data_IF_767105376669
#
_entry.id   IF_767105376669
#
_cell.length_a   1.000
_cell.length_b   1.000
_cell.length_c   1.000
_cell.angle_alpha   90.00
_cell.angle_beta   90.00
_cell.angle_gamma   90.00
#
_symmetry.space_group_name_H-M   'P 1'
#
loop_
_entity.id
_entity.type
_entity.pdbx_description
1 polymer ?
#
# COMPACT_ATOMS: atom_id res chain seq x y z
N UNK A 1 -9.41 -0.49 -23.92
CA UNK A 1 -8.20 -0.12 -22.76
C UNK A 1 -8.64 -0.17 -21.36
N UNK A 2 -7.39 -0.65 -20.96
CA UNK A 2 -7.40 -0.83 -19.51
C UNK A 2 -7.20 0.47 -18.82
N UNK A 3 -8.28 1.32 -18.02
CA UNK A 3 -8.08 2.85 -17.20
C UNK A 3 -7.41 2.44 -16.36
N UNK A 4 -6.27 3.50 -16.32
CA UNK A 4 -5.07 3.58 -14.99
C UNK A 4 -5.64 4.38 -13.97
N UNK A 5 -5.28 4.15 -13.00
CA UNK A 5 -5.25 5.35 -11.41
C UNK A 5 -3.92 5.35 -11.88
N UNK A 6 -3.89 7.07 -11.96
CA UNK A 6 -2.64 7.72 -12.10
C UNK A 6 -2.46 8.19 -10.58
N UNK A 7 -1.33 7.87 -10.28
CA UNK A 7 -0.51 8.73 -9.15
C UNK A 7 0.70 9.88 -9.15
N UNK A 8 0.49 10.77 -10.76
CA UNK A 8 1.47 11.11 -10.51
C UNK A 8 1.50 12.93 -9.73
N UNK A 9 2.85 13.26 -9.42
CA UNK A 9 3.37 13.96 -9.12
C UNK A 9 4.14 15.20 -9.48
N UNK A 10 4.43 16.51 -9.46
CA UNK A 10 5.20 17.22 -10.20
C UNK A 10 6.43 17.03 -9.69
N UNK A 11 7.03 16.49 -8.59
CA UNK A 11 8.04 16.37 -8.10
C UNK A 11 9.14 15.38 -8.18
N UNK A 12 8.74 14.07 -8.46
CA UNK A 12 8.95 12.86 -8.47
C UNK A 12 8.26 11.82 -9.59
N UNK A 13 9.38 11.58 -10.70
CA UNK A 13 8.86 10.60 -11.94
C UNK A 13 8.56 8.97 -11.08
N UNK A 14 7.87 8.88 -9.97
CA UNK A 14 7.62 7.30 -9.20
C UNK A 14 6.41 6.58 -9.76
N UNK A 15 5.62 7.61 -10.06
CA UNK A 15 4.40 7.15 -10.94
C UNK A 15 5.07 6.24 -12.81
N UNK A 16 5.66 7.24 -13.25
CA UNK A 16 6.25 6.79 -14.40
C UNK A 16 7.10 5.36 -14.60
N UNK A 17 7.48 5.25 -13.57
CA UNK A 17 8.78 3.96 -13.25
C UNK A 17 7.78 3.03 -12.81
N UNK A 18 6.76 3.25 -12.39
CA UNK A 18 5.18 2.15 -12.52
C UNK A 18 4.69 1.87 -13.49
N UNK A 19 4.91 2.21 -14.52
CA UNK A 19 4.16 2.01 -15.22
C UNK A 19 2.67 3.26 -15.64
N UNK A 20 3.44 4.41 -15.47
CA UNK A 20 2.28 5.58 -15.47
C UNK A 20 0.89 5.47 -14.53
N UNK A 21 0.67 4.48 -13.66
CA UNK A 21 -0.59 4.22 -13.07
C UNK A 21 -0.57 2.60 -12.47
N UNK A 22 -1.72 2.43 -11.67
CA UNK A 22 -1.92 1.11 -11.72
C UNK A 22 -3.20 0.75 -11.95
N UNK A 23 -3.63 -0.54 -12.65
CA UNK A 23 -5.19 -0.64 -13.51
C UNK A 23 -6.19 -0.60 -12.49
N UNK A 24 -7.13 -0.05 -12.79
CA UNK A 24 -8.41 0.29 -11.86
C UNK A 24 -8.93 -1.05 -10.95
N UNK A 25 -8.63 -2.22 -11.75
CA UNK A 25 -9.41 -3.60 -11.34
C UNK A 25 -8.43 -4.12 -10.49
N UNK A 26 -6.88 -3.60 -9.97
CA UNK A 26 -5.96 -4.41 -9.46
C UNK A 26 -5.78 -4.35 -8.31
N UNK A 27 -5.10 -5.40 -7.58
CA UNK A 27 -4.99 -6.18 -6.31
C UNK A 27 -3.30 -6.10 -6.26
N UNK A 28 -2.78 -5.07 -5.45
CA UNK A 28 -1.65 -4.46 -5.66
C UNK A 28 -0.85 -4.86 -4.28
N UNK A 29 0.28 -5.58 -4.33
CA UNK A 29 0.64 -6.36 -2.89
C UNK A 29 2.33 -5.44 -3.15
N UNK A 30 2.70 -4.60 -1.33
CA UNK A 30 3.83 -4.28 -1.55
C UNK A 30 4.34 -4.68 -0.14
N UNK A 31 5.36 -5.53 -0.76
CA UNK A 31 6.31 -6.00 1.08
C UNK A 31 7.73 -5.77 0.75
N UNK A 32 7.98 -6.11 1.95
CA UNK A 32 9.14 -5.72 2.70
C UNK A 32 9.36 -6.34 4.46
N UNK A 33 10.45 -5.79 4.44
CA UNK A 33 10.48 -5.83 6.26
C UNK A 33 10.18 -4.53 6.86
N UNK A 34 10.32 -5.02 8.17
CA UNK A 34 10.09 -3.66 9.05
C UNK A 34 10.96 -2.86 9.10
N UNK A 35 10.06 -1.32 8.63
CA UNK A 35 11.12 -0.38 8.39
C UNK A 35 11.68 0.35 6.81
N UNK A 36 11.11 -0.89 6.38
CA UNK A 36 11.81 -0.80 4.72
C UNK A 36 11.02 0.21 3.65
N UNK A 37 10.42 0.81 4.44
CA UNK A 37 9.73 2.08 3.21
C UNK A 37 7.90 1.63 3.22
N UNK A 38 7.71 0.88 3.63
CA UNK A 38 6.18 0.02 2.86
C UNK A 38 5.33 1.07 3.32
N UNK A 39 5.19 1.92 4.15
CA UNK A 39 4.54 3.04 4.67
C UNK A 39 4.04 4.06 4.15
N UNK A 40 5.76 4.65 3.46
CA UNK A 40 5.87 5.81 2.80
C UNK A 40 5.57 5.74 1.47
N UNK A 41 5.86 4.54 1.59
CA UNK A 41 5.88 4.15 -0.21
C UNK A 41 4.20 4.31 -0.42
N UNK A 42 3.57 3.32 0.29
CA UNK A 42 1.85 3.69 0.31
C UNK A 42 1.13 4.84 0.65
N UNK A 43 2.05 6.28 1.02
CA UNK A 43 1.52 6.96 1.64
C UNK A 43 1.44 7.75 0.56
N UNK A 44 2.59 7.91 -0.47
CA UNK A 44 3.41 8.66 -1.53
C UNK A 44 2.14 8.25 -2.64
N UNK A 45 1.92 7.18 -2.66
CA UNK A 45 0.87 6.64 -3.80
C UNK A 45 -0.30 7.05 -3.38
N UNK A 46 -1.13 6.95 -2.35
CA UNK A 46 -2.05 7.53 -1.47
C UNK A 46 -2.20 9.09 -1.50
N UNK A 47 -1.04 10.02 -1.67
CA UNK A 47 -1.30 11.50 -2.45
C UNK A 47 -1.41 11.41 -3.03
N UNK A 48 -0.51 10.80 -4.19
CA UNK A 48 -0.56 11.23 -5.35
C UNK A 48 -2.35 10.46 -6.46
N UNK A 49 -2.52 9.58 -5.32
CA UNK A 49 -3.71 8.94 -6.29
C UNK A 49 -5.16 10.57 -5.73
N UNK A 50 -4.81 11.09 -4.85
CA UNK A 50 -5.54 12.02 -4.26
C UNK A 50 -5.31 13.46 -4.99
N UNK A 51 -4.05 13.65 -5.43
CA UNK A 51 -4.06 14.61 -6.38
C UNK A 51 -4.71 14.16 -7.97
N UNK A 52 -4.93 13.28 -8.16
CA UNK A 52 -5.23 12.79 -9.80
C UNK A 52 -6.83 12.55 -9.49
N UNK A 53 -7.72 13.16 -8.47
CA UNK A 53 -8.82 13.09 -8.46
C UNK A 53 -9.77 11.27 -7.83
N UNK A 54 -8.64 10.42 -7.32
CA UNK A 54 -9.40 8.98 -7.28
C UNK A 54 -9.24 8.94 -5.65
N UNK A 55 -10.74 8.84 -5.29
CA UNK A 55 -10.82 8.51 -3.83
C UNK A 55 -10.12 7.33 -3.06
N UNK A 56 -9.80 7.87 -2.03
CA UNK A 56 -8.79 6.82 -1.20
C UNK A 56 -9.61 6.78 0.32
N UNK A 57 -9.45 5.44 0.68
CA UNK A 57 -9.68 4.63 1.91
C UNK A 57 -8.46 4.19 2.18
N UNK A 58 -7.84 4.99 3.49
CA UNK A 58 -6.50 4.60 3.80
C UNK A 58 -6.53 3.91 5.61
N UNK A 59 -6.73 2.37 5.20
CA UNK A 59 -6.26 2.29 6.36
C UNK A 59 -5.51 2.04 7.27
N UNK A 60 -5.15 2.09 8.31
CA UNK A 60 -3.85 2.30 9.29
C UNK A 60 -4.01 1.69 10.13
N UNK A 61 -2.66 0.54 10.48
CA UNK A 61 -2.60 -0.31 11.76
C UNK A 61 -1.30 0.42 12.94
N UNK A 62 -0.66 1.19 12.73
CA UNK A 62 0.71 1.74 13.01
C UNK A 62 0.72 3.05 13.50
N UNK A 63 -0.94 4.33 12.82
CA UNK A 63 -0.71 5.29 13.06
C UNK A 63 -1.91 5.80 13.83
N UNK A 64 -2.07 6.45 14.61
CA UNK A 64 -3.31 7.76 14.68
C UNK A 64 -3.88 8.97 13.66
N UNK A 65 -5.21 9.46 13.80
CA UNK A 65 -5.11 10.21 12.40
C UNK A 65 -3.75 11.36 12.69
N UNK A 66 -3.75 11.71 14.14
CA UNK A 66 -2.56 12.98 14.18
C UNK A 66 -1.03 12.70 13.31
N UNK A 67 -0.93 11.00 13.80
CA UNK A 67 0.55 10.88 13.70
C UNK A 67 0.37 10.68 12.37
N UNK A 68 -0.59 10.60 11.51
CA UNK A 68 -0.56 10.40 10.19
C UNK A 68 -0.80 11.55 9.48
N UNK A 69 -1.48 12.50 9.92
CA UNK A 69 -1.61 13.51 9.03
C UNK A 69 0.27 14.30 9.33
N UNK A 70 1.04 14.21 10.75
CA UNK A 70 2.24 14.89 11.07
C UNK A 70 3.23 14.21 9.90
N UNK A 71 2.82 12.62 10.08
CA UNK A 71 3.71 12.20 8.60
C UNK A 71 3.84 12.27 7.52
N UNK A 72 2.56 13.04 6.76
CA UNK A 72 2.17 13.06 5.68
C UNK A 72 3.08 15.15 5.59
N UNK A 73 2.92 15.75 6.43
CA UNK A 73 3.37 17.12 6.48
C UNK A 73 4.93 17.01 6.47
N UNK A 74 5.33 16.31 7.19
CA UNK A 74 6.70 15.81 7.16
C UNK A 74 7.42 15.18 5.87
N UNK A 75 6.86 15.12 5.51
CA UNK A 75 6.84 14.76 3.98
C UNK A 75 6.57 15.22 2.55
N UNK A 76 6.03 16.99 3.58
CA UNK A 76 5.87 17.54 2.15
C UNK A 76 4.14 17.11 1.63
N UNK A 77 3.66 15.94 2.13
CA UNK A 77 2.12 16.04 1.76
C UNK A 77 1.11 16.67 2.11
N UNK A 78 0.23 17.39 1.34
CA UNK A 78 -0.70 18.08 2.14
C UNK A 78 -1.84 17.92 1.66
N UNK A 79 -2.07 16.93 2.53
CA UNK A 79 -3.13 15.99 2.87
C UNK A 79 -4.62 16.73 2.74
N UNK A 80 -4.31 17.85 3.91
CA UNK A 80 -5.87 18.36 4.79
C UNK A 80 -6.55 18.65 3.84
N UNK A 81 -6.56 18.91 2.55
CA UNK A 81 -7.39 19.69 1.70
C UNK A 81 -8.30 18.27 1.18
N UNK A 82 -8.09 17.35 0.94
CA UNK A 82 -8.30 15.62 0.66
C UNK A 82 -9.00 15.40 1.55
N UNK A 83 -8.43 15.28 2.97
CA UNK A 83 -9.34 14.67 4.33
C UNK A 83 -11.06 15.50 4.62
N UNK A 84 -10.52 16.96 4.40
CA UNK A 84 -11.69 17.56 4.67
C UNK A 84 -13.07 17.57 3.54
N UNK A 85 -12.44 18.00 2.15
CA UNK A 85 -13.38 17.56 1.59
C UNK A 85 -13.92 16.18 1.06
N UNK A 86 -13.43 14.91 2.17
CA UNK A 86 -13.76 13.56 2.15
C UNK A 86 -13.03 12.73 0.57
N UNK A 87 -12.17 13.31 -0.11
CA UNK A 87 -11.42 12.79 -1.24
C UNK A 87 -10.53 11.47 -0.98
N UNK A 88 -10.29 11.54 0.41
CA UNK A 88 -9.47 10.58 1.23
C UNK A 88 -10.14 10.19 2.69
N UNK A 89 -10.44 9.43 3.42
CA UNK A 89 -10.89 8.36 4.20
C UNK A 89 -9.72 7.86 4.98
N UNK A 90 -9.59 8.13 6.18
CA UNK A 90 -8.54 7.43 6.77
C UNK A 90 -8.67 7.12 8.28
N UNK A 91 -9.05 5.86 8.15
CA UNK A 91 -9.05 5.05 9.05
C UNK A 91 -7.87 4.64 10.13
N UNK A 92 -7.81 4.87 11.54
CA UNK A 92 -6.76 3.95 12.66
C UNK A 92 -7.52 3.09 13.23
N UNK A 93 -6.69 1.61 12.70
CA UNK A 93 -7.35 0.27 13.24
C UNK A 93 -5.95 0.68 14.48
N UNK A 94 -5.77 1.01 15.53
CA UNK A 94 -4.87 0.71 16.28
C UNK A 94 -5.30 -0.53 16.60
N UNK A 95 -4.33 -1.87 16.61
CA UNK A 95 -4.58 -2.92 17.48
C UNK A 95 -4.94 -3.13 18.94
N UNK A 96 -6.21 -2.61 19.68
CA UNK A 96 -5.98 -2.96 20.86
C UNK A 96 -5.21 -3.80 21.61
N UNK A 97 -4.16 -4.41 21.41
CA UNK A 97 -3.49 -5.50 21.44
C UNK A 97 -3.17 -6.04 23.30
N UNK A 98 -3.92 -5.21 24.05
CA UNK A 98 -3.79 -5.32 25.52
C UNK A 98 -4.92 -6.13 26.07
N UNK A 99 -6.34 -6.22 25.61
CA UNK A 99 -7.40 -6.48 26.20
C UNK A 99 -8.70 -7.81 25.17
N UNK A 100 -7.90 -7.91 24.78
CA UNK A 100 -8.61 -9.28 23.64
C UNK A 100 -8.86 -10.46 24.24
N UNK A 101 -9.76 -10.28 25.19
CA UNK A 101 -10.34 -11.96 25.46
C UNK A 101 -11.25 -12.46 24.45
N UNK A 102 -10.47 -13.30 23.67
CA UNK A 102 -11.68 -13.73 22.30
C UNK A 102 -10.63 -12.98 21.38
N UNK A 103 -10.24 -13.90 19.92
CA UNK A 103 -9.72 -13.52 18.65
C UNK A 103 -11.11 -12.97 17.97
N UNK A 104 -11.04 -11.88 18.09
CA UNK A 104 -12.52 -11.30 17.36
C UNK A 104 -11.99 -11.53 15.89
N UNK A 105 -12.68 -12.05 15.15
CA UNK A 105 -12.66 -13.06 13.81
C UNK A 105 -11.87 -11.28 12.68
N UNK A 106 -10.98 -10.32 12.33
CA UNK A 106 -10.93 -9.28 11.95
C UNK A 106 -10.98 -9.29 10.43
N UNK A 107 -10.86 -10.54 10.36
CA UNK A 107 -11.03 -10.85 8.67
C UNK A 107 -12.50 -10.47 8.49
N UNK A 108 -12.98 -11.20 9.47
CA UNK A 108 -14.81 -11.42 8.78
C UNK A 108 -15.27 -9.75 9.28
N UNK A 109 -14.87 -9.40 10.32
CA UNK A 109 -15.38 -7.70 10.15
C UNK A 109 -15.15 -6.73 9.26
N UNK A 110 -13.47 -6.97 8.84
CA UNK A 110 -13.16 -5.95 7.64
C UNK A 110 -13.96 -6.56 6.67
N UNK A 111 -14.64 -7.27 6.33
CA UNK A 111 -15.38 -7.67 4.83
C UNK A 111 -16.49 -7.49 5.05
N UNK A 112 -17.54 -7.30 6.48
CA UNK A 112 -18.44 -6.65 6.86
C UNK A 112 -18.13 -5.14 6.65
N UNK A 113 -17.47 -4.72 6.62
CA UNK A 113 -16.95 -3.13 6.95
C UNK A 113 -17.61 -2.53 5.60
N UNK A 114 -18.53 -2.51 4.93
CA UNK A 114 -18.91 -1.62 3.24
C UNK A 114 -18.55 -0.96 3.55
N UNK A 115 -18.64 0.02 4.06
CA UNK A 115 -18.40 1.95 4.09
C UNK A 115 -16.94 2.55 4.20
N UNK A 116 -16.32 0.82 4.53
CA UNK A 116 -14.51 1.09 3.79
C UNK A 116 -14.21 0.96 2.88
N UNK A 117 -14.98 0.31 2.04
CA UNK A 117 -14.43 0.19 -0.02
C UNK A 117 -15.59 1.06 -0.57
N UNK A 118 -16.34 1.90 -0.23
CA UNK A 118 -17.02 3.03 -0.92
C UNK A 118 -16.16 3.44 -2.52
N UNK A 119 -15.09 4.17 -1.69
CA UNK A 119 -13.71 4.33 -2.67
C UNK A 119 -13.25 3.74 -3.75
N UNK A 120 -12.81 4.96 -4.67
CA UNK A 120 -12.04 3.65 -5.99
C UNK A 120 -10.40 3.18 -5.69
N UNK A 121 -10.13 3.29 -4.09
CA UNK A 121 -9.16 2.94 -4.01
C UNK A 121 -8.95 2.69 -2.06
N UNK A 122 -8.80 1.76 -2.20
CA UNK A 122 -8.34 1.21 -0.55
C UNK A 122 -6.82 0.46 -0.49
N UNK A 123 -6.24 1.16 0.55
CA UNK A 123 -5.14 1.04 0.95
C UNK A 123 -4.90 0.45 2.33
N UNK A 124 -4.29 -0.49 2.92
CA UNK A 124 -4.14 -1.30 3.72
C UNK A 124 -3.17 -0.84 4.16
N UNK A 125 -2.60 -0.29 5.44
CA UNK A 125 -1.49 -0.07 6.02
C UNK A 125 -1.29 -0.58 6.87
N UNK A 126 -0.97 -1.65 7.48
CA UNK A 126 -0.31 -2.96 6.92
C UNK A 126 -1.52 -4.09 7.16
N UNK A 127 -1.87 -5.05 5.68
CA UNK A 127 -2.96 -6.42 6.54
C UNK A 127 -2.00 -7.44 6.95
N UNK A 128 -0.60 -7.53 7.10
CA UNK A 128 -0.66 -8.80 7.87
C UNK A 128 -0.57 -8.25 9.98
N UNK A 129 -0.47 -7.08 10.35
CA UNK A 129 -0.81 -7.14 11.14
C UNK A 129 -2.27 -7.09 11.91
N UNK A 130 -3.29 -7.38 10.92
CA UNK A 130 -4.42 -7.61 10.87
C UNK A 130 -4.95 -8.22 10.92
N UNK A 131 -4.21 -9.23 10.04
CA UNK A 131 -4.76 -10.55 10.13
C UNK A 131 -3.90 -12.34 10.56
N UNK A 132 -2.78 -11.64 11.26
CA UNK A 132 -1.82 -12.38 12.10
C UNK A 132 -2.36 -13.91 12.58
N UNK A 133 -3.06 -13.32 13.64
CA UNK A 133 -3.74 -13.78 14.73
C UNK A 133 -5.11 -14.86 14.19
N UNK A 134 -5.89 -14.41 13.37
CA UNK A 134 -6.94 -14.85 12.99
C UNK A 134 -6.95 -15.75 11.81
N UNK A 135 -5.88 -15.24 10.82
CA UNK A 135 -5.67 -16.38 8.98
C UNK A 135 -5.51 -17.52 9.44
N UNK A 136 -5.75 -18.48 8.71
CA UNK A 136 -5.23 -19.38 8.34
C UNK A 136 -5.91 -19.74 6.46
N UNK A 137 -5.60 -20.94 6.16
CA UNK A 137 -5.20 -20.83 4.77
C UNK A 137 -6.85 -20.33 4.00
N UNK A 138 -8.19 -21.13 4.54
CA UNK A 138 -9.19 -20.93 4.23
C UNK A 138 -9.73 -19.66 4.03
N UNK A 139 -9.36 -18.60 6.14
CA UNK A 139 -9.68 -17.69 5.89
C UNK A 139 -8.89 -16.55 4.95
N UNK A 140 -7.92 -17.09 4.58
CA UNK A 140 -7.09 -16.22 3.27
C UNK A 140 -7.80 -15.90 2.40
N UNK A 141 -8.48 -17.49 1.60
CA UNK A 141 -8.82 -17.61 0.74
C UNK A 141 -10.20 -16.77 0.45
N UNK A 142 -10.85 -16.69 1.57
CA UNK A 142 -11.96 -16.19 1.55
C UNK A 142 -11.79 -14.09 1.71
N UNK A 143 -10.78 -13.80 2.14
CA UNK A 143 -10.41 -12.47 1.96
C UNK A 143 -9.83 -12.39 0.71
N UNK A 144 -8.73 -12.33 0.05
CA UNK A 144 -8.72 -12.90 -1.40
C UNK A 144 -9.86 -12.71 -2.43
N UNK A 145 -10.89 -14.06 -2.14
CA UNK A 145 -12.18 -13.77 -3.11
C UNK A 145 -13.12 -12.27 -3.04
N UNK A 146 -12.90 -11.89 -1.27
CA UNK A 146 -13.66 -11.22 -1.32
C UNK A 146 -12.70 -9.86 -1.80
N UNK A 147 -11.81 -9.33 -2.15
CA UNK A 147 -10.65 -8.67 -2.47
C UNK A 147 -11.16 -8.34 -4.03
N UNK A 148 -11.05 -9.84 -5.02
CA UNK A 148 -11.44 -9.95 -6.24
C UNK A 148 -12.83 -9.48 -6.42
N UNK A 149 -13.96 -9.91 -5.51
CA UNK A 149 -14.87 -9.69 -5.86
C UNK A 149 -15.29 -7.49 -6.07
N UNK A 150 -13.94 -7.25 -5.31
CA UNK A 150 -14.03 -5.30 -5.25
C UNK A 150 -13.89 -4.95 -7.03
N UNK A 151 -12.35 -5.67 -6.62
CA UNK A 151 -11.96 -5.55 -8.19
C UNK A 151 -13.01 -5.57 -9.61
N UNK A 152 -13.62 -6.80 -9.43
CA UNK A 152 -14.95 -6.61 -10.25
C UNK A 152 -15.81 -5.61 -10.41
N UNK A 153 -15.71 -4.58 -9.38
CA UNK A 153 -16.70 -3.63 -8.83
C UNK A 153 -15.64 -2.07 -9.36
N UNK A 154 -14.54 -2.35 -9.99
CA UNK A 154 -13.48 -1.16 -10.63
C UNK A 154 -12.83 -0.57 -9.57
N UNK A 155 -12.52 -1.36 -7.77
CA UNK A 155 -12.26 -0.78 -6.90
C UNK A 155 -10.57 -1.33 -7.29
N UNK A 156 -9.56 -0.62 -6.73
CA UNK A 156 -7.99 -1.06 -6.79
C UNK A 156 -8.03 -1.27 -5.00
N UNK A 157 -7.24 -2.27 -4.96
CA UNK A 157 -6.97 -2.72 -3.48
C UNK A 157 -5.05 -2.65 -3.23
N UNK A 158 -5.03 -1.55 -2.49
CA UNK A 158 -3.48 -1.98 -2.19
C UNK A 158 -3.43 -2.20 -0.85
N UNK A 159 -1.93 -3.24 -0.55
CA UNK A 159 -1.88 -3.99 0.59
C UNK A 159 -0.20 -4.04 1.08
N UNK A 160 -0.26 -3.48 2.08
CA UNK A 160 1.32 -3.27 2.36
C UNK A 160 1.54 -4.84 3.45
N UNK A 161 2.43 -5.40 2.98
CA UNK A 161 2.80 -6.73 3.70
C UNK A 161 4.57 -6.92 4.02
N UNK A 162 3.83 -7.50 5.65
CA UNK A 162 5.47 -7.99 6.55
C UNK A 162 5.27 -9.47 6.02
N UNK A 163 6.46 -9.80 5.72
CA UNK A 163 6.13 -11.13 4.95
C UNK A 163 6.45 -12.04 6.15
N UNK A 164 7.46 -11.78 6.87
CA UNK A 164 8.34 -12.90 8.57
C UNK A 164 6.97 -12.40 9.28
N UNK A 165 5.89 -12.15 9.76
CA UNK A 165 5.08 -11.89 10.41
C UNK A 165 3.87 -12.67 10.40
N UNK A 166 3.47 -13.77 8.70
CA UNK A 166 2.40 -14.53 8.54
C UNK A 166 3.45 -15.50 7.90
N UNK A 167 2.63 -16.91 8.18
CA UNK A 167 3.17 -18.11 7.77
C UNK A 167 3.43 -18.17 6.31
N UNK A 168 4.46 -18.73 5.62
CA UNK A 168 4.83 -18.87 4.07
C UNK A 168 3.41 -19.00 3.18
N UNK A 169 2.75 -19.97 3.84
CA UNK A 169 2.06 -20.37 2.38
C UNK A 169 0.50 -19.49 2.57
N UNK A 170 0.09 -18.63 3.64
CA UNK A 170 -0.22 -17.40 3.66
C UNK A 170 0.09 -16.20 2.80
N UNK A 171 1.29 -16.06 2.63
CA UNK A 171 2.63 -15.33 1.59
C UNK A 171 2.22 -15.36 0.50
N UNK A 172 2.70 -16.79 0.27
CA UNK A 172 2.08 -17.03 -0.94
C UNK A 172 1.11 -17.33 -1.65
N UNK A 173 -0.17 -17.58 -0.72
CA UNK A 173 -1.44 -16.96 -1.14
C UNK A 173 -1.40 -15.91 -2.10
N UNK A 174 -0.79 -14.96 -1.02
CA UNK A 174 -1.40 -13.34 -1.18
C UNK A 174 -0.34 -12.96 -2.65
N UNK A 175 0.79 -13.30 -2.62
CA UNK A 175 1.60 -13.55 -3.68
C UNK A 175 0.96 -13.12 -5.54
N UNK A 176 0.83 -14.90 -4.77
CA UNK A 176 -0.33 -15.51 -6.54
C UNK A 176 -1.53 -14.41 -6.71
N UNK A 177 -2.07 -14.27 -6.21
CA UNK A 177 -2.99 -13.66 -6.42
C UNK A 177 -3.09 -12.16 -6.32
N UNK A 178 -2.47 -11.62 -6.07
CA UNK A 178 -2.02 -9.95 -6.76
C UNK A 178 -1.83 -9.73 -8.23
N UNK A 179 -2.29 -8.51 -8.77
CA UNK A 179 -1.89 -8.46 -9.97
C UNK A 179 -0.18 -7.52 -10.24
N UNK A 180 -0.08 -7.12 -8.81
CA UNK A 180 0.82 -6.43 -8.88
C UNK A 180 1.90 -6.87 -7.83
N UNK A 181 2.99 -6.90 -7.36
CA UNK A 181 3.82 -7.36 -6.86
C UNK A 181 4.85 -6.24 -6.45
N UNK A 182 5.33 -5.59 -5.61
CA UNK A 182 6.82 -4.73 -5.39
C UNK A 182 6.70 -5.57 -4.28
N UNK A 183 8.40 -5.38 -4.19
CA UNK A 183 9.03 -5.88 -3.00
C UNK A 183 10.38 -4.94 -2.48
N UNK A 184 9.87 -4.20 -1.37
CA UNK A 184 11.08 -2.97 -0.57
C UNK A 184 11.92 -4.06 -0.08
N UNK A 185 13.39 -3.95 -0.41
CA UNK A 185 14.36 -4.27 -0.33
C UNK A 185 15.13 -3.23 0.39
N UNK A 186 16.10 -3.28 1.50
CA UNK A 186 16.79 -2.37 2.73
C UNK A 186 18.34 -3.38 2.72
N UNK A 187 19.29 -2.35 2.38
CA UNK A 187 20.55 -2.78 2.39
C UNK A 187 21.42 -2.08 3.24
N UNK A 188 22.21 -2.05 4.28
CA UNK A 188 23.17 -1.26 4.37
C UNK A 188 24.58 -1.43 4.19
N UNK A 189 24.89 -0.37 3.26
CA UNK A 189 26.68 -0.28 2.42
C UNK A 189 27.32 0.90 3.61
N UNK A 190 28.23 0.51 4.33
CA UNK A 190 28.85 1.32 4.85
C UNK A 190 28.14 2.07 6.18
N UNK A 191 28.61 3.32 5.61
CA UNK A 191 27.55 4.33 6.52
C UNK A 191 25.81 5.15 6.12
N UNK A 192 25.85 3.95 5.04
CA UNK A 192 24.45 4.91 4.29
C UNK A 192 23.40 3.36 4.04
N UNK A 193 22.06 3.88 4.22
CA UNK A 193 20.95 2.89 4.09
C UNK A 193 20.17 3.32 2.72
N UNK A 194 20.40 1.93 1.84
CA UNK A 194 19.95 1.90 0.21
C UNK A 194 18.58 1.22 0.59
N UNK A 195 17.46 1.77 -0.43
CA UNK A 195 16.03 1.11 -0.62
C UNK A 195 15.78 1.06 -1.57
N UNK A 196 15.78 -0.50 -2.36
CA UNK A 196 14.92 -1.00 -3.63
C UNK A 196 13.87 -1.41 -3.66
N UNK A 197 12.93 -0.40 -4.63
CA UNK A 197 12.03 -1.47 -5.14
C UNK A 197 11.99 -1.90 -6.11
N UNK A 198 11.48 -3.37 -5.92
CA UNK A 198 11.94 -4.59 -7.02
C UNK A 198 10.02 -4.60 -7.55
N UNK A 199 10.43 -4.76 -8.92
CA UNK A 199 9.00 -5.29 -9.75
C UNK A 199 8.59 -6.55 -9.71
N UNK A 200 8.09 -7.15 -9.05
CA UNK A 200 8.16 -9.07 -9.05
C UNK A 200 7.07 -9.24 -10.33
N UNK A 201 5.71 -8.78 -10.11
CA UNK A 201 4.80 -8.90 -11.41
C UNK A 201 4.18 -7.81 -11.18
N UNK A 202 3.88 -7.73 -12.29
CA UNK A 202 2.59 -6.03 -12.68
C UNK A 202 2.17 -6.65 -14.14
N UNK A 203 0.61 -6.71 -13.61
CA UNK A 203 0.00 -7.40 -14.69
C UNK A 203 -0.99 -5.98 -15.42
N UNK A 204 -0.97 -5.42 -16.42
CA UNK A 204 -2.04 -4.10 -17.08
C UNK A 204 -0.67 -3.12 -17.11
N UNK A 205 0.39 -3.71 -17.35
CA UNK A 205 1.22 -1.89 -17.81
C UNK A 205 1.15 -1.71 -19.06
N UNK A 206 1.06 -0.31 -18.87
CA UNK A 206 0.77 0.91 -20.25
C UNK A 206 2.43 0.93 -20.59
N UNK A 207 2.85 1.42 -19.70
CA UNK A 207 4.07 2.00 -19.81
C UNK A 207 5.37 1.53 -19.67
N UNK A 208 6.58 1.89 -19.68
CA UNK A 208 7.47 0.87 -19.31
C UNK A 208 7.78 0.89 -18.05
N UNK A 209 8.30 -0.45 -17.12
CA UNK A 209 8.26 -0.30 -15.84
C UNK A 209 9.46 -0.89 -15.44
N UNK A 210 10.49 0.08 -14.76
CA UNK A 210 11.75 -0.36 -14.06
C UNK A 210 11.26 -1.64 -13.01
N UNK A 211 12.35 -2.23 -13.71
CA UNK A 211 12.34 -3.55 -12.57
C UNK A 211 13.16 -3.33 -11.17
N UNK A 212 14.08 -2.29 -10.97
CA UNK A 212 14.43 -2.09 -9.55
C UNK A 212 14.71 -0.36 -9.82
N UNK A 213 13.89 0.28 -8.55
CA UNK A 213 13.73 1.53 -8.73
C UNK A 213 14.41 1.98 -7.14
N UNK A 214 15.84 2.59 -6.94
CA UNK A 214 16.56 3.08 -6.02
C UNK A 214 15.44 4.12 -5.28
N UNK A 215 15.18 4.30 -4.38
CA UNK A 215 14.19 4.99 -3.42
C UNK A 215 15.10 5.93 -1.65
N UNK A 216 14.94 7.10 -1.83
CA UNK A 216 15.06 7.66 -1.05
C UNK A 216 14.17 8.56 -0.39
N UNK A 217 14.23 8.47 1.18
CA UNK A 217 13.18 9.51 1.92
C UNK A 217 14.00 10.28 2.28
N UNK A 218 13.54 11.68 2.45
CA UNK A 218 13.92 12.91 2.70
C UNK A 218 12.62 13.83 3.21
N UNK A 219 13.19 14.17 4.45
CA UNK A 219 12.53 15.05 4.87
C UNK A 219 12.20 16.54 4.69
N UNK A 220 10.98 17.05 4.43
CA UNK A 220 10.20 18.16 3.34
C UNK A 220 10.29 17.91 1.54
N UNK A 221 10.83 16.40 1.84
CA UNK A 221 10.54 16.28 -0.21
C UNK A 221 10.03 15.33 -0.28
N UNK A 222 9.86 13.74 0.60
CA UNK A 222 8.97 12.78 0.58
C UNK A 222 9.92 11.77 0.35
N UNK A 223 9.16 11.03 -0.75
CA UNK A 223 9.77 9.83 -2.12
C UNK A 223 10.56 10.42 -2.83
N UNK A 224 11.69 10.22 -2.49
CA UNK A 224 12.37 10.54 -4.12
C UNK A 224 12.91 9.20 -4.80
N UNK A 225 12.96 9.28 -6.40
CA UNK A 225 13.43 8.08 -6.94
C UNK A 225 15.04 8.79 -7.52
N UNK A 226 16.06 7.34 -7.47
CA UNK A 226 17.22 7.60 -7.31
C UNK A 226 17.49 7.36 -8.69
N UNK A 227 18.11 7.29 -9.62
CA UNK A 227 18.90 7.21 -10.58
C UNK A 227 19.55 6.28 -10.18
N UNK A 228 19.54 4.77 -10.58
CA UNK A 228 20.36 3.81 -10.82
C UNK A 228 21.23 4.12 -11.55
N UNK A 229 22.69 4.58 -11.22
CA UNK A 229 24.35 4.22 -11.61
C UNK A 229 24.12 2.72 -11.90
N UNK A 230 23.83 2.44 -12.63
CA UNK A 230 24.17 0.94 -13.81
C UNK A 230 26.18 1.04 -13.48
N UNK A 231 26.30 0.40 -11.88
CA UNK A 231 28.05 0.22 -12.15
C UNK A 231 28.47 -1.20 -12.21
#
# INVERSE_FOLDING_TARGET
MVQLRSFQISRDNFNEKLGSGFPEDSLVLIEGVSGSGKSIVSQRIAFGLAENEASVTYISTQMTTKGFINQMYSLDYQISSHLLNGNMLYIPVIPLVKNTRQSMDFIQRLMNAEDLFEKDVIIIDTISSLIKNSVNSEKCFDLISFFKRLNGLDKTIIMTLEPDSLDEEIVTMLRSSSDINLSLNVKQMSNQVRRTLTVNKFIGAQGTIGDIIGIRIEPKVGLVVEIAAVS
#
